data_IF_234593671382
#
_entry.id   IF_234593671382
#
_cell.length_a   1.000
_cell.length_b   1.000
_cell.length_c   1.000
_cell.angle_alpha   90.00
_cell.angle_beta   90.00
_cell.angle_gamma   90.00
#
_symmetry.space_group_name_H-M   'P 1'
#
loop_
_entity.id
_entity.type
_entity.pdbx_description
1 polymer ?
#
# COMPACT_ATOMS: atom_id res chain seq x y z
N UNK A 1 -17.28 2.10 -19.47
CA UNK A 1 -17.67 2.69 -17.61
C UNK A 1 -16.51 3.32 -17.30
N UNK A 2 -16.19 4.81 -16.57
CA UNK A 2 -15.12 5.33 -16.18
C UNK A 2 -15.11 4.42 -14.39
N UNK A 3 -13.76 3.84 -14.39
CA UNK A 3 -13.55 3.19 -12.63
C UNK A 3 -13.65 4.84 -12.10
N UNK A 4 -13.80 4.76 -10.99
CA UNK A 4 -13.80 6.18 -10.45
C UNK A 4 -12.79 5.21 -9.18
N UNK A 5 -11.65 5.65 -9.72
CA UNK A 5 -10.12 5.35 -8.41
C UNK A 5 -10.11 6.45 -7.46
N UNK A 6 -10.44 5.82 -6.52
CA UNK A 6 -10.13 7.13 -5.36
C UNK A 6 -8.28 6.83 -4.46
N UNK A 7 -7.60 8.16 -4.46
CA UNK A 7 -6.70 7.88 -4.35
C UNK A 7 -6.75 8.74 -2.80
N UNK A 8 -6.43 8.23 -1.54
CA UNK A 8 -6.35 8.71 -0.44
C UNK A 8 -4.45 8.80 0.37
N UNK A 9 -4.20 9.85 0.53
CA UNK A 9 -3.20 9.78 1.09
C UNK A 9 -3.17 9.41 2.75
N UNK A 10 -2.08 8.60 3.72
CA UNK A 10 -2.75 8.25 4.69
C UNK A 10 -1.43 8.08 5.39
N UNK A 11 -1.34 8.42 7.11
CA UNK A 11 -0.62 7.90 7.88
C UNK A 11 -0.04 9.11 8.47
N UNK A 12 0.78 9.21 9.95
CA UNK A 12 2.05 7.80 9.96
C UNK A 12 0.43 6.48 10.79
N UNK A 13 0.80 5.68 10.03
CA UNK A 13 -0.11 4.53 10.91
C UNK A 13 1.63 3.70 11.66
N UNK A 14 1.20 3.63 12.77
CA UNK A 14 1.88 2.98 13.84
C UNK A 14 1.14 0.91 13.51
N UNK A 15 2.37 0.10 13.39
CA UNK A 15 2.13 -1.25 12.98
C UNK A 15 3.26 -1.91 14.06
N UNK A 16 3.09 -3.29 13.93
CA UNK A 16 3.92 -3.95 15.48
C UNK A 16 5.20 -4.27 14.48
N UNK A 17 5.13 -4.27 13.26
CA UNK A 17 6.06 -4.87 12.09
C UNK A 17 6.06 -3.92 10.95
N UNK A 18 7.64 -4.23 10.35
CA UNK A 18 7.55 -3.12 9.01
C UNK A 18 6.84 -3.52 8.10
N UNK A 19 6.77 -3.16 6.99
CA UNK A 19 6.11 -3.30 5.57
C UNK A 19 7.30 -4.55 4.82
N UNK A 20 6.48 -4.81 3.87
CA UNK A 20 6.82 -5.97 3.04
C UNK A 20 8.32 -5.43 2.35
N UNK A 21 9.76 -6.15 1.63
CA UNK A 21 10.41 -5.85 1.20
C UNK A 21 10.38 -5.26 -0.15
N UNK A 22 11.05 -4.40 -0.91
CA UNK A 22 10.74 -3.88 -2.28
C UNK A 22 10.28 -5.66 -2.77
N UNK A 23 10.19 -5.47 -3.58
CA UNK A 23 9.92 -6.72 -4.84
C UNK A 23 9.49 -6.44 -6.60
N UNK A 24 10.56 -6.02 -7.23
CA UNK A 24 10.14 -5.69 -8.81
C UNK A 24 9.42 -5.83 -9.12
N UNK A 25 8.78 -7.53 -9.25
CA UNK A 25 7.93 -8.25 -9.66
C UNK A 25 6.31 -7.89 -8.97
N UNK A 26 6.51 -7.00 -8.44
CA UNK A 26 4.72 -6.36 -7.62
C UNK A 26 5.24 -5.17 -7.37
N UNK A 27 5.86 -4.41 -8.38
CA UNK A 27 6.09 -2.85 -8.08
C UNK A 27 4.64 -2.80 -9.59
N UNK A 28 3.76 -1.88 -9.09
CA UNK A 28 2.95 -1.05 -10.06
C UNK A 28 3.52 -0.49 -10.91
N UNK A 29 3.39 -0.86 -12.22
CA UNK A 29 3.30 0.26 -13.74
C UNK A 29 2.23 1.32 -13.81
N UNK A 30 2.62 2.08 -15.04
CA UNK A 30 1.47 2.67 -15.55
C UNK A 30 -0.28 1.76 -15.95
N UNK A 31 0.15 1.02 -16.76
CA UNK A 31 -0.74 0.05 -17.11
C UNK A 31 -1.43 -0.73 -16.05
N UNK A 32 -0.73 -1.03 -14.72
CA UNK A 32 -1.70 -1.35 -14.03
C UNK A 32 -2.39 -0.84 -12.52
N UNK A 33 -2.00 0.57 -12.94
CA UNK A 33 -2.24 1.59 -11.47
C UNK A 33 -4.01 1.31 -12.12
N UNK A 34 -4.60 1.94 -12.89
CA UNK A 34 -6.23 1.28 -13.46
C UNK A 34 -6.85 0.15 -13.81
N UNK A 35 -6.38 -1.15 -13.66
CA UNK A 35 -6.69 -2.34 -13.39
C UNK A 35 -5.68 -3.43 -12.88
N UNK A 36 -5.71 -2.78 -11.23
CA UNK A 36 -5.33 -3.18 -9.64
C UNK A 36 -6.58 -3.99 -9.56
N UNK A 37 -7.23 -5.24 -10.53
CA UNK A 37 -8.67 -6.14 -9.47
C UNK A 37 -8.12 -7.37 -9.89
N UNK A 38 -6.98 -8.07 -9.67
CA UNK A 38 -6.52 -9.52 -9.63
C UNK A 38 -6.06 -9.67 -8.83
N UNK A 39 -6.89 -11.20 -7.40
CA UNK A 39 -6.18 -11.61 -6.50
C UNK A 39 -4.47 -11.98 -6.11
N UNK A 40 -4.01 -11.88 -7.04
CA UNK A 40 -2.12 -12.40 -7.26
C UNK A 40 -1.44 -10.58 -7.54
N UNK A 41 -2.12 -9.76 -7.10
CA UNK A 41 -1.58 -8.73 -7.03
C UNK A 41 -0.83 -7.86 -6.10
N UNK A 42 -1.75 -8.19 -4.69
CA UNK A 42 -1.44 -8.20 -3.43
C UNK A 42 -0.39 -8.66 -3.16
N UNK A 43 0.41 -8.10 -2.33
CA UNK A 43 1.32 -8.82 -1.36
C UNK A 43 0.76 -9.10 -0.19
N UNK A 44 0.61 -10.19 0.30
CA UNK A 44 0.17 -10.85 1.64
C UNK A 44 0.99 -10.84 3.09
N UNK A 45 2.75 -10.86 2.79
CA UNK A 45 3.50 -10.60 3.67
C UNK A 45 3.05 -9.45 4.14
N UNK A 46 3.29 -8.94 5.61
CA UNK A 46 3.39 -8.14 6.26
C UNK A 46 1.90 -7.02 6.14
N UNK A 47 1.07 -7.52 6.20
CA UNK A 47 -0.14 -6.40 5.57
C UNK A 47 -0.42 -5.43 6.59
N UNK A 48 -1.00 -3.77 5.87
CA UNK A 48 -0.79 -3.14 6.74
C UNK A 48 -2.51 -2.85 7.47
N UNK A 49 -2.66 -3.05 9.01
CA UNK A 49 -3.41 -3.06 10.00
C UNK A 49 -4.48 -1.57 9.51
N UNK A 50 -5.58 -1.73 9.08
CA UNK A 50 -6.07 -0.25 9.05
C UNK A 50 -7.94 -0.42 10.07
N UNK A 51 -8.03 0.58 10.78
CA UNK A 51 -9.31 0.39 11.25
C UNK A 51 -10.39 0.47 10.20
N UNK A 52 -11.45 -0.41 10.44
CA UNK A 52 -12.36 -1.29 9.84
C UNK A 52 -12.90 0.10 8.79
N UNK A 53 -12.38 -0.31 7.49
CA UNK A 53 -12.80 0.49 6.29
C UNK A 53 -14.59 0.18 5.90
N UNK A 54 -15.60 0.78 6.09
CA UNK A 54 -16.83 0.40 6.09
C UNK A 54 -17.71 -0.15 4.79
N UNK A 55 -16.80 0.45 3.88
CA UNK A 55 -17.32 -0.05 2.65
C UNK A 55 -16.11 -0.54 1.17
N UNK A 56 -16.22 -0.87 0.60
CA UNK A 56 -14.86 -0.99 -0.40
C UNK A 56 -13.84 -2.15 -0.77
N UNK A 57 -13.22 -2.44 -1.52
CA UNK A 57 -12.32 -3.59 -1.73
C UNK A 57 -10.89 -2.79 -2.21
N UNK A 58 -10.49 -2.07 -0.55
CA UNK A 58 -8.80 -1.39 -0.67
C UNK A 58 -7.79 -1.64 -0.67
N UNK A 59 -6.46 -1.17 -1.52
CA UNK A 59 -5.17 -1.80 -1.59
C UNK A 59 -4.94 -0.33 -0.58
N UNK A 60 -3.44 -0.90 0.38
CA UNK A 60 -2.52 0.48 0.52
C UNK A 60 -1.44 0.39 -0.33
N UNK A 61 -0.96 1.44 -0.87
CA UNK A 61 0.18 1.38 -1.81
C UNK A 61 0.99 2.21 -1.02
N UNK A 62 1.82 1.08 -1.11
CA UNK A 62 3.10 1.30 -0.11
C UNK A 62 4.24 1.86 -1.26
N UNK A 63 4.97 3.41 -0.87
CA UNK A 63 5.87 3.36 -1.53
C UNK A 63 7.25 3.37 -1.43
N UNK A 64 8.05 2.95 -1.87
CA UNK A 64 8.95 2.82 -1.88
C UNK A 64 10.60 3.97 -2.37
N UNK A 65 11.88 4.13 -2.40
CA UNK A 65 12.47 4.52 -3.27
C UNK A 65 13.13 3.73 -3.98
N UNK A 66 13.03 3.40 -5.58
CA UNK A 66 13.43 2.37 -6.20
C UNK A 66 15.34 2.69 -6.15
N UNK A 67 15.40 1.32 -6.01
CA UNK A 67 17.17 1.13 -5.97
C UNK A 67 17.78 1.86 -7.52
N UNK A 68 18.83 3.09 -6.73
CA UNK A 68 19.63 3.46 -8.23
C UNK A 68 19.13 4.41 -9.07
N UNK A 69 17.53 4.96 -8.37
CA UNK A 69 16.88 6.05 -9.50
C UNK A 69 16.62 6.75 -8.06
N UNK A 70 17.31 6.92 -7.06
CA UNK A 70 17.07 8.57 -5.91
C UNK A 70 17.37 9.68 -5.98
N UNK A 71 17.92 9.74 -7.84
CA UNK A 71 18.35 11.29 -8.47
C UNK A 71 17.78 11.99 -9.80
N UNK A 72 16.55 11.70 -9.96
CA UNK A 72 15.88 11.71 -11.03
C UNK A 72 14.65 12.32 -10.59
N UNK A 73 14.68 13.55 -10.72
CA UNK A 73 13.54 14.83 -10.49
C UNK A 73 12.30 14.62 -11.44
N UNK A 74 12.43 14.16 -12.79
CA UNK A 74 11.91 14.34 -13.55
C UNK A 74 11.09 13.13 -14.34
N UNK A 75 10.81 12.50 -13.68
CA UNK A 75 8.95 11.65 -13.26
C UNK A 75 8.40 12.30 -12.08
N UNK A 76 6.91 11.86 -13.05
CA UNK A 76 5.77 12.24 -12.21
C UNK A 76 5.64 12.34 -10.67
N UNK A 77 6.75 10.48 -10.29
CA UNK A 77 6.42 10.24 -9.17
C UNK A 77 7.40 10.18 -8.26
N UNK A 78 8.58 11.23 -8.32
CA UNK A 78 10.11 11.37 -7.57
C UNK A 78 10.82 10.47 -7.36
N UNK A 79 10.55 9.16 -8.49
CA UNK A 79 11.25 7.96 -8.40
C UNK A 79 11.05 7.42 -7.41
N UNK A 80 9.65 7.32 -7.37
CA UNK A 80 9.11 6.05 -6.05
C UNK A 80 8.34 5.06 -7.29
N UNK A 81 8.75 3.50 -6.63
CA UNK A 81 8.04 2.60 -6.89
C UNK A 81 6.83 2.60 -6.44
N UNK A 82 5.65 1.75 -6.36
CA UNK A 82 4.52 1.34 -5.36
C UNK A 82 4.23 -0.03 -5.48
N UNK A 83 4.11 -0.77 -4.65
CA UNK A 83 3.80 -1.71 -3.94
C UNK A 83 2.53 -2.01 -2.94
N UNK A 84 1.65 -2.33 -3.64
CA UNK A 84 0.68 -2.74 -3.18
C UNK A 84 0.43 -4.01 -2.04
N UNK A 85 0.48 -3.72 -0.81
CA UNK A 85 -0.34 -4.27 0.58
C UNK A 85 -1.65 -4.76 0.51
N UNK A 86 -1.82 -6.13 0.96
CA UNK A 86 -2.92 -6.45 1.55
C UNK A 86 -3.37 -5.66 2.74
N UNK A 87 -4.48 -5.31 3.34
CA UNK A 87 -4.66 -4.81 4.50
C UNK A 87 -5.35 -5.76 5.17
N UNK A 88 -5.42 -5.24 6.57
CA UNK A 88 -6.49 -6.11 7.73
C UNK A 88 -6.95 -5.43 8.52
N UNK A 89 -7.63 -5.65 9.21
CA UNK A 89 -8.73 -5.11 10.09
C UNK A 89 -7.32 -4.93 11.51
N UNK A 90 -7.40 -3.67 12.53
CA UNK A 90 -6.44 -3.78 13.89
C UNK A 90 -7.75 -4.65 14.94
N UNK A 91 -7.14 -5.41 15.68
CA UNK A 91 -7.92 -5.85 16.41
C UNK A 91 -7.70 -5.00 17.81
N UNK A 92 -8.67 -4.17 18.52
CA UNK A 92 -8.94 -3.18 19.34
C UNK A 92 -7.72 -3.46 20.71
N UNK A 93 -8.03 -4.88 20.44
CA UNK A 93 -7.25 -5.42 21.45
C UNK A 93 -5.75 -5.19 22.10
N UNK A 94 -5.08 -4.59 23.16
CA UNK A 94 -4.08 -4.35 23.36
C UNK A 94 -3.15 -5.87 23.50
N UNK A 95 -2.12 -6.08 22.21
CA UNK A 95 -1.55 -7.29 21.92
C UNK A 95 -0.08 -7.23 22.76
N UNK A 96 0.29 -8.24 23.56
CA UNK A 96 1.58 -7.74 23.40
C UNK A 96 2.60 -8.39 22.27
N UNK A 97 2.75 -7.06 21.17
CA UNK A 97 3.56 -7.15 20.20
C UNK A 97 4.83 -6.86 20.25
N UNK A 98 5.54 -7.73 19.55
CA UNK A 98 6.81 -7.19 19.87
C UNK A 98 7.62 -6.45 18.71
N UNK A 99 8.53 -5.36 19.61
CA UNK A 99 9.10 -4.24 19.06
C UNK A 99 10.05 -4.47 18.10
N UNK A 100 10.33 -3.88 17.34
CA UNK A 100 9.75 -2.75 16.96
C UNK A 100 8.86 -1.88 16.03
N UNK A 101 8.04 -1.31 16.71
CA UNK A 101 6.90 -0.28 16.15
C UNK A 101 7.88 0.16 15.01
N UNK A 102 6.95 0.18 13.92
CA UNK A 102 6.95 1.14 12.77
C UNK A 102 5.81 1.89 12.31
N UNK A 103 6.64 3.25 12.32
CA UNK A 103 5.98 4.57 11.55
C UNK A 103 5.54 4.37 10.03
N UNK A 104 4.45 4.17 9.49
CA UNK A 104 4.28 3.87 7.78
C UNK A 104 3.38 4.98 6.99
N UNK A 105 3.95 5.79 5.70
CA UNK A 105 2.98 6.45 5.55
C UNK A 105 3.03 5.83 4.19
N UNK A 106 1.35 6.18 3.25
CA UNK A 106 1.18 5.69 1.97
C UNK A 106 -0.33 6.10 1.65
N UNK A 107 -0.52 5.28 0.58
CA UNK A 107 -1.81 5.85 -0.25
C UNK A 107 -2.88 4.71 0.06
N UNK A 108 -4.34 4.91 0.47
CA UNK A 108 -5.01 4.24 0.06
C UNK A 108 -5.52 4.14 -1.32
N UNK A 109 -5.75 2.98 -2.38
CA UNK A 109 -6.71 2.59 -3.35
C UNK A 109 -7.76 2.31 -3.59
N UNK A 110 -8.71 2.10 -3.93
CA UNK A 110 -10.07 1.60 -4.07
C UNK A 110 -10.11 1.04 -5.40
N UNK A 111 -10.37 -0.26 -5.38
CA UNK A 111 -9.98 -1.69 -6.18
C UNK A 111 -10.76 -1.78 -7.21
N UNK A 112 -12.21 -1.90 -6.30
CA UNK A 112 -13.22 -1.23 -7.04
C UNK A 112 -14.54 -1.46 -6.85
N UNK A 113 -15.53 -0.38 -7.15
CA UNK A 113 -17.22 -0.12 -6.47
C UNK A 113 -17.92 -1.21 -6.79
N UNK A 114 -18.76 -1.86 -5.70
CA UNK A 114 -19.67 -2.84 -5.96
C UNK A 114 -20.94 -1.95 -7.21
#
# INVERSE_FOLDING_TARGET
MQKITAFLHLGPLIMPNDVADFDVKKQLSADTYDHFDGPNLLVESAPVGMPVLQSGDWAWMQPYVEPGKGKVPDDELGGRAFIPLKMRPVDEKPGSEDDPYTAVEGYLQLRNTP
#
